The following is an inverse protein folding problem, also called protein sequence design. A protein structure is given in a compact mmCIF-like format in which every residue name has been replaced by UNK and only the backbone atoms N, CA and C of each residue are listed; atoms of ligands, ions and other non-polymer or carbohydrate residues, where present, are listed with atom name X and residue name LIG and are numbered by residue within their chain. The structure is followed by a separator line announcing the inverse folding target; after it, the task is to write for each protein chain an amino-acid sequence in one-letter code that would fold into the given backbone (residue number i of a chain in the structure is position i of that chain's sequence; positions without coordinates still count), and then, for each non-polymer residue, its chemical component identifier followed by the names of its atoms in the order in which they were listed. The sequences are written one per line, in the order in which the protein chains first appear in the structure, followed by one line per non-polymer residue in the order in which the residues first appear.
data_IF_124151875452
#
_entry.id   IF_124151875452
#
_cell.length_a   1.000
_cell.length_b   1.000
_cell.length_c   1.000
_cell.angle_alpha   90.00
_cell.angle_beta   90.00
_cell.angle_gamma   90.00
#
_symmetry.space_group_name_H-M   'P 1'
#
loop_
_entity.id
_entity.type
_entity.pdbx_description
1 polymer ?
#
# COMPACT_ATOMS: atom_id res chain seq x y z
N UNK A 1 -19.82 2.06 8.74
CA UNK A 1 -20.65 2.94 9.20
C UNK A 1 -21.29 2.99 10.61
N UNK A 2 -21.19 4.20 11.13
CA UNK A 2 -20.97 3.90 12.74
C UNK A 2 -22.51 3.88 12.47
N UNK A 3 -23.11 3.45 13.78
CA UNK A 3 -24.81 3.70 13.71
C UNK A 3 -25.32 3.85 15.63
N UNK A 4 -24.43 3.88 15.98
CA UNK A 4 -24.13 4.46 17.83
C UNK A 4 -23.29 4.97 18.18
N UNK A 5 -22.94 5.73 18.94
CA UNK A 5 -21.83 6.10 19.43
C UNK A 5 -21.79 6.38 21.21
N UNK A 6 -22.90 5.43 21.17
CA UNK A 6 -22.74 5.80 22.95
C UNK A 6 -23.49 3.82 22.93
N UNK A 7 -23.21 3.12 22.49
CA UNK A 7 -23.05 1.64 23.11
C UNK A 7 -23.69 1.13 24.27
N UNK A 8 -24.77 0.68 24.36
CA UNK A 8 -25.63 0.74 26.10
C UNK A 8 -25.56 2.00 26.77
N UNK A 9 -25.54 2.70 26.22
CA UNK A 9 -25.43 4.08 26.91
C UNK A 9 -24.30 4.67 27.68
N UNK A 10 -23.01 3.31 27.22
CA UNK A 10 -21.73 3.94 27.84
C UNK A 10 -21.25 4.68 27.40
N UNK A 11 -19.87 5.62 28.11
CA UNK A 11 -19.09 6.10 26.57
C UNK A 11 -17.71 5.08 26.66
N UNK A 12 -17.24 4.95 25.47
CA UNK A 12 -16.20 4.18 25.51
C UNK A 12 -16.32 3.11 23.71
N UNK A 13 -17.25 3.09 23.66
CA UNK A 13 -17.48 1.84 22.56
C UNK A 13 -18.34 2.57 21.93
N UNK A 14 -18.48 2.54 19.98
CA UNK A 14 -18.98 2.34 18.82
C UNK A 14 -19.73 1.25 18.47
N UNK A 15 -21.13 1.31 18.04
CA UNK A 15 -21.61 0.08 17.06
C UNK A 15 -21.83 0.42 15.89
N UNK A 16 -20.99 0.14 15.21
CA UNK A 16 -20.51 -0.27 13.82
C UNK A 16 -20.48 -1.18 12.79
N UNK A 17 -20.93 -0.71 11.49
CA UNK A 17 -21.18 -2.11 10.65
C UNK A 17 -20.36 -1.75 9.84
N UNK A 18 -19.21 -2.68 9.59
CA UNK A 18 -18.71 -2.76 7.92
C UNK A 18 -18.69 -2.91 7.01
N UNK A 19 -18.25 -1.99 6.07
CA UNK A 19 -18.66 -1.78 4.77
C UNK A 19 -17.80 -2.88 3.97
N UNK A 20 -18.51 -3.70 2.80
CA UNK A 20 -17.50 -4.83 2.30
C UNK A 20 -17.28 -3.88 0.53
N UNK A 21 -17.08 -5.30 -0.13
CA UNK A 21 -17.46 -4.45 -1.39
C UNK A 21 -18.61 -4.41 -2.06
N UNK A 22 -18.31 -3.38 -3.15
CA UNK A 22 -19.77 -2.90 -3.48
C UNK A 22 -20.23 -2.06 -2.59
N UNK A 23 -19.76 -1.77 -1.77
CA UNK A 23 -20.28 -0.93 -0.65
C UNK A 23 -21.72 -1.13 0.41
N UNK A 24 -21.34 -3.21 -0.12
CA UNK A 24 -22.59 -3.43 0.73
C UNK A 24 -22.05 -3.53 2.43
N UNK A 25 -23.16 -3.40 2.93
CA UNK A 25 -23.16 -4.04 4.75
C UNK A 25 -22.90 -5.36 4.96
N UNK A 26 -21.50 -5.63 5.81
CA UNK A 26 -21.18 -6.96 6.17
C UNK A 26 -21.22 -7.93 7.19
N UNK A 27 -21.15 -7.14 7.84
CA UNK A 27 -21.06 -7.48 9.41
C UNK A 27 -21.16 -6.12 10.46
N UNK A 28 -21.73 -6.58 11.72
CA UNK A 28 -22.54 -5.49 12.70
C UNK A 28 -21.41 -5.79 14.17
N UNK A 29 -20.58 -4.81 14.93
CA UNK A 29 -19.67 -5.39 15.63
C UNK A 29 -19.71 -4.09 16.61
N UNK A 30 -18.41 -4.43 17.70
CA UNK A 30 -18.21 -2.81 18.24
C UNK A 30 -17.12 -2.85 17.99
N UNK A 31 -16.88 -1.11 18.14
CA UNK A 31 -15.33 -0.65 17.81
C UNK A 31 -14.79 0.15 19.00
N UNK A 32 -14.04 0.16 18.87
CA UNK A 32 -13.82 2.03 20.15
C UNK A 32 -14.30 2.69 19.49
N UNK A 33 -14.52 3.87 20.56
CA UNK A 33 -14.55 4.71 20.03
C UNK A 33 -13.23 5.82 19.78
N UNK A 34 -14.05 7.03 19.12
CA UNK A 34 -12.52 8.00 18.68
C UNK A 34 -11.35 8.09 19.61
N UNK A 35 -11.53 8.67 20.81
CA UNK A 35 -10.47 8.96 21.82
C UNK A 35 -9.69 7.28 21.98
N UNK A 36 -10.69 6.26 22.06
CA UNK A 36 -9.56 5.46 22.78
C UNK A 36 -8.99 4.77 20.78
N UNK A 37 -9.44 5.07 19.64
CA UNK A 37 -8.80 4.16 18.67
C UNK A 37 -7.66 5.55 18.68
N UNK A 38 -7.21 6.75 18.97
CA UNK A 38 -6.34 7.37 18.86
C UNK A 38 -5.36 6.97 20.16
N UNK A 39 -6.12 6.91 21.02
CA UNK A 39 -4.31 6.39 21.90
C UNK A 39 -3.93 4.76 21.50
N UNK A 40 -4.95 4.16 21.02
CA UNK A 40 -4.46 2.71 20.31
C UNK A 40 -3.16 3.02 19.22
N UNK A 41 -3.89 3.94 18.00
CA UNK A 41 -2.76 4.16 17.77
C UNK A 41 -1.33 4.87 17.42
N UNK A 42 -1.81 5.41 18.39
CA UNK A 42 -0.24 6.62 19.03
C UNK A 42 0.71 5.42 19.84
N UNK A 43 0.25 4.08 20.12
CA UNK A 43 0.79 3.23 20.43
C UNK A 43 1.67 2.28 19.58
N UNK A 44 0.92 2.14 18.76
CA UNK A 44 1.37 1.19 17.13
C UNK A 44 2.81 1.92 16.82
N UNK A 45 2.59 3.52 16.80
CA UNK A 45 3.78 3.98 16.14
C UNK A 45 4.73 4.46 16.66
N UNK A 46 4.81 4.17 18.70
CA UNK A 46 5.94 4.72 19.32
C UNK A 46 6.41 3.38 19.68
N UNK A 47 6.04 1.95 19.38
CA UNK A 47 6.28 0.31 19.90
C UNK A 47 7.82 0.62 19.38
N UNK A 48 9.13 0.43 19.84
CA UNK A 48 10.46 0.93 19.12
C UNK A 48 10.70 -0.45 18.09
N UNK A 49 11.23 0.15 17.09
CA UNK A 49 11.88 -0.85 16.60
C UNK A 49 13.03 -1.70 17.55
N UNK A 50 12.62 -3.00 17.47
CA UNK A 50 13.93 -4.31 18.13
C UNK A 50 14.78 -3.76 17.34
N UNK A 51 15.87 -2.93 17.37
CA UNK A 51 17.52 -2.68 16.36
C UNK A 51 18.10 -3.20 17.66
N UNK A 52 18.13 -4.85 17.32
CA UNK A 52 19.14 -5.57 18.34
C UNK A 52 19.02 -7.01 16.90
N UNK A 53 20.08 -7.25 16.32
CA UNK A 53 20.25 -8.45 15.38
C UNK A 53 19.70 -9.87 16.81
N UNK A 54 19.81 -11.09 16.18
CA UNK A 54 19.66 -12.45 16.03
C UNK A 54 20.15 -13.48 16.92
N UNK A 55 20.90 -12.40 18.27
CA UNK A 55 21.43 -12.67 19.31
C UNK A 55 20.20 -12.69 20.85
N UNK A 56 19.86 -11.93 20.85
CA UNK A 56 18.90 -11.57 22.24
C UNK A 56 17.70 -12.63 22.42
N UNK A 57 17.11 -12.75 20.85
CA UNK A 57 16.08 -13.17 20.56
C UNK A 57 16.46 -15.00 21.55
N UNK A 58 17.42 -15.47 21.11
CA UNK A 58 17.88 -16.84 21.32
C UNK A 58 18.21 -17.44 22.48
N UNK A 59 18.48 -16.47 23.51
CA UNK A 59 17.98 -16.49 24.97
C UNK A 59 16.95 -16.25 25.58
N UNK A 60 16.34 -15.41 24.95
CA UNK A 60 14.93 -15.38 25.49
C UNK A 60 13.83 -16.16 25.05
N UNK A 61 13.77 -17.17 24.51
CA UNK A 61 13.06 -17.94 24.08
C UNK A 61 13.19 -19.63 24.19
N UNK A 62 14.06 -19.96 25.64
CA UNK A 62 14.80 -21.24 26.04
C UNK A 62 13.71 -21.38 26.83
N UNK A 63 13.41 -20.41 27.58
CA UNK A 63 12.51 -20.71 29.58
C UNK A 63 10.97 -20.67 28.58
N UNK A 64 10.51 -20.76 27.64
CA UNK A 64 8.85 -20.30 27.57
C UNK A 64 8.64 -21.87 26.99
N UNK A 65 9.26 -22.85 27.24
CA UNK A 65 8.84 -24.58 26.63
C UNK A 65 7.70 -25.01 27.58
N UNK A 66 7.08 -24.18 28.65
CA UNK A 66 6.01 -24.64 28.91
C UNK A 66 4.70 -24.23 28.95
N UNK A 67 3.70 -24.40 28.60
CA UNK A 67 2.37 -24.19 28.82
C UNK A 67 1.41 -22.94 27.97
N UNK A 68 0.79 -23.34 26.61
CA UNK A 68 -0.48 -23.11 25.95
C UNK A 68 -0.71 -22.38 24.45
N UNK A 69 -0.69 -23.11 23.74
CA UNK A 69 -1.49 -22.65 22.52
C UNK A 69 -1.73 -21.34 22.11
N UNK A 70 -1.95 -21.16 20.87
CA UNK A 70 -2.84 -20.21 19.60
C UNK A 70 -2.14 -19.10 19.45
N UNK A 71 -1.33 -18.55 19.46
CA UNK A 71 -1.46 -17.06 19.04
C UNK A 71 0.40 -17.19 18.22
N UNK A 72 0.79 -17.92 17.06
CA UNK A 72 1.73 -17.48 16.29
C UNK A 72 1.23 -16.38 15.32
N UNK A 73 1.56 -15.06 16.05
CA UNK A 73 2.31 -13.92 15.46
C UNK A 73 3.25 -13.99 15.34
N UNK A 74 3.74 -14.41 13.31
CA UNK A 74 4.76 -14.31 12.33
C UNK A 74 5.88 -13.43 13.27
N UNK A 75 6.79 -13.50 13.43
CA UNK A 75 8.38 -12.76 14.16
C UNK A 75 8.29 -11.94 12.85
N UNK A 76 7.81 -12.01 11.40
CA UNK A 76 7.92 -11.10 10.42
C UNK A 76 7.27 -10.06 10.17
N UNK A 77 6.17 -10.49 10.88
CA UNK A 77 4.96 -9.00 10.98
C UNK A 77 5.44 -7.59 11.42
N UNK A 78 6.81 -7.95 12.50
CA UNK A 78 7.25 -6.50 13.15
C UNK A 78 8.37 -6.02 11.98
N UNK A 79 8.44 -6.62 11.00
CA UNK A 79 8.80 -5.94 10.32
C UNK A 79 8.60 -4.70 8.89
N UNK A 80 7.24 -4.92 9.05
CA UNK A 80 6.66 -3.83 8.63
C UNK A 80 6.52 -2.59 9.34
N UNK A 81 7.73 -1.56 8.24
CA UNK A 81 7.37 -0.44 9.04
C UNK A 81 6.14 0.29 8.81
N UNK A 82 5.41 1.08 9.95
CA UNK A 82 4.43 1.48 10.60
C UNK A 82 4.76 3.08 9.07
N UNK A 83 4.22 2.95 8.29
CA UNK A 83 4.01 4.20 7.65
C UNK A 83 3.47 5.42 8.15
N UNK A 84 4.27 6.85 8.41
CA UNK A 84 4.10 7.90 9.66
C UNK A 84 3.12 8.67 8.74
N UNK A 85 1.62 7.52 8.55
CA UNK A 85 0.53 8.64 8.57
C UNK A 85 -0.03 9.67 8.55
N UNK A 86 -0.17 10.67 8.49
CA UNK A 86 -1.05 12.22 8.55
C UNK A 86 -2.42 11.67 9.09
N UNK A 87 -3.26 10.24 8.93
CA UNK A 87 -4.19 9.96 9.27
C UNK A 87 -4.17 9.76 10.83
N UNK A 88 -5.54 10.65 10.93
CA UNK A 88 -6.40 10.54 12.48
C UNK A 88 -6.52 8.91 12.45
N UNK A 89 -6.82 8.22 13.84
CA UNK A 89 -6.98 6.92 13.72
C UNK A 89 -8.47 6.59 13.39
N UNK A 90 -9.36 7.15 13.04
CA UNK A 90 -10.73 7.36 12.48
C UNK A 90 -10.96 8.54 11.91
N UNK A 91 -11.08 8.68 9.98
CA UNK A 91 -11.29 9.65 9.38
C UNK A 91 -12.85 9.37 8.95
N UNK A 92 -13.64 10.70 8.73
CA UNK A 92 -14.87 10.63 8.36
C UNK A 92 -14.91 10.74 7.27
N UNK A 93 -15.92 9.87 6.20
CA UNK A 93 -15.80 9.78 4.61
C UNK A 93 -16.93 10.06 4.41
N UNK A 94 -17.30 10.29 3.40
CA UNK A 94 -18.28 10.18 2.15
C UNK A 94 -18.22 9.62 1.20
N UNK A 95 -19.69 9.34 0.18
CA UNK A 95 -18.74 8.64 -0.93
C UNK A 95 -19.37 9.81 -2.07
N UNK A 96 -18.05 9.83 -2.69
CA UNK A 96 -18.17 10.78 -3.69
C UNK A 96 -17.55 10.33 -5.16
N UNK A 97 -18.12 10.78 -6.60
CA UNK A 97 -17.74 10.29 -7.69
C UNK A 97 -16.25 11.36 -7.79
N UNK A 98 -15.56 10.49 -8.78
CA UNK A 98 -14.04 11.88 -8.62
C UNK A 98 -14.66 12.99 -9.75
N UNK A 99 -14.04 13.96 -9.76
CA UNK A 99 -14.41 15.18 -10.58
C UNK A 99 -13.65 15.67 -11.54
N UNK A 100 -12.12 14.15 -11.59
CA UNK A 100 -11.13 14.57 -11.97
C UNK A 100 -10.56 13.11 -12.65
N UNK A 101 -9.98 12.95 -13.77
CA UNK A 101 -8.96 11.50 -13.93
C UNK A 101 -7.69 11.44 -12.88
N UNK A 102 -8.11 10.43 -12.19
CA UNK A 102 -7.81 10.01 -11.03
C UNK A 102 -5.89 9.54 -11.65
N UNK A 103 -4.91 9.97 -10.74
CA UNK A 103 -3.74 9.00 -11.36
C UNK A 103 -3.76 8.22 -11.17
N UNK A 104 -2.84 7.33 -11.66
CA UNK A 104 -2.63 5.85 -11.27
C UNK A 104 -1.56 5.31 -11.31
N UNK A 105 -1.65 4.60 -10.21
CA UNK A 105 -0.18 3.71 -9.92
C UNK A 105 -0.22 2.15 -9.91
N UNK A 106 0.73 1.82 -10.74
CA UNK A 106 0.94 0.18 -10.74
C UNK A 106 1.95 -0.34 -10.15
N UNK A 107 1.62 -1.11 -9.32
CA UNK A 107 2.31 -2.23 -8.43
C UNK A 107 2.89 -3.66 -9.07
N UNK A 108 4.14 -4.56 -9.20
CA UNK A 108 4.42 -5.66 -10.09
C UNK A 108 5.58 -5.64 -10.58
N UNK A 109 5.81 -6.61 -10.94
CA UNK A 109 6.67 -7.33 -11.28
C UNK A 109 7.43 -6.80 -13.15
N UNK A 110 5.68 -6.58 -13.29
CA UNK A 110 6.21 -5.44 -14.98
C UNK A 110 5.45 -4.65 -14.87
N UNK A 111 5.13 -3.85 -13.48
CA UNK A 111 4.49 -2.91 -13.18
C UNK A 111 5.11 -1.26 -14.59
N UNK A 112 6.79 -1.52 -15.19
CA UNK A 112 7.35 -0.60 -15.42
C UNK A 112 7.29 -1.27 -17.26
N UNK A 113 6.98 -2.36 -17.35
CA UNK A 113 6.60 -2.37 -18.79
C UNK A 113 4.65 -1.82 -18.98
N UNK A 114 4.04 -2.17 -17.94
CA UNK A 114 2.72 -2.26 -18.25
C UNK A 114 2.21 -0.26 -18.11
N UNK A 115 2.89 0.52 -17.31
CA UNK A 115 3.29 1.66 -18.02
C UNK A 115 3.51 2.64 -19.17
N UNK A 116 4.91 1.67 -19.55
CA UNK A 116 5.24 2.47 -20.90
C UNK A 116 4.28 1.86 -21.69
N UNK A 117 3.69 0.91 -22.18
CA UNK A 117 2.84 0.26 -22.88
C UNK A 117 1.72 0.83 -23.12
N UNK A 118 0.86 0.89 -21.76
CA UNK A 118 -0.30 2.29 -22.10
C UNK A 118 -0.27 3.55 -22.24
N UNK A 119 1.34 4.89 -21.90
CA UNK A 119 1.25 5.51 -22.62
C UNK A 119 1.71 5.92 -24.10
N UNK A 120 2.18 4.14 -24.79
CA UNK A 120 2.86 4.44 -26.01
C UNK A 120 1.42 3.93 -26.66
N UNK A 121 0.32 3.18 -26.39
CA UNK A 121 -0.63 3.08 -26.94
C UNK A 121 -2.04 3.52 -26.93
N UNK A 122 -2.22 4.41 -25.79
CA UNK A 122 -3.40 5.10 -25.50
C UNK A 122 -2.74 6.33 -24.69
N UNK A 123 -2.21 7.60 -25.76
CA UNK A 123 -1.51 8.70 -25.51
C UNK A 123 -2.48 9.70 -24.84
N UNK A 124 -3.93 9.83 -25.60
CA UNK A 124 -4.71 10.29 -24.97
C UNK A 124 -5.38 10.39 -23.98
N UNK A 125 -5.42 9.22 -23.36
CA UNK A 125 -5.67 8.73 -22.09
C UNK A 125 -4.85 9.01 -21.11
N UNK A 126 -3.33 8.70 -21.33
CA UNK A 126 -2.74 8.25 -19.89
C UNK A 126 -1.40 8.80 -20.57
N UNK A 127 -0.64 9.89 -19.09
CA UNK A 127 0.47 10.35 -19.36
C UNK A 127 1.61 9.61 -18.29
N UNK A 128 3.17 9.27 -18.14
CA UNK A 128 3.52 8.99 -17.34
C UNK A 128 4.47 10.22 -16.43
N UNK A 129 4.23 10.60 -15.76
CA UNK A 129 4.64 11.69 -14.90
C UNK A 129 6.22 11.48 -14.44
N UNK A 130 6.90 12.49 -14.79
CA UNK A 130 7.99 13.16 -15.35
C UNK A 130 8.74 13.05 -13.54
N UNK A 131 9.85 11.84 -13.26
CA UNK A 131 10.42 11.75 -11.66
C UNK A 131 11.54 12.92 -12.16
N UNK A 132 11.90 13.52 -10.74
CA UNK A 132 12.98 14.55 -10.68
C UNK A 132 14.15 13.71 -10.07
N UNK A 133 15.35 13.79 -10.67
CA UNK A 133 16.73 13.31 -9.62
C UNK A 133 16.33 13.48 -8.18
N UNK A 134 16.51 12.94 -7.56
CA UNK A 134 17.42 13.06 -6.01
C UNK A 134 18.43 13.94 -5.97
N UNK A 135 18.22 14.39 -4.88
CA UNK A 135 19.55 14.64 -4.40
C UNK A 135 20.75 13.91 -4.52
N UNK A 136 21.77 14.50 -4.66
CA UNK A 136 23.03 13.74 -4.90
C UNK A 136 23.23 12.69 -3.58
N UNK A 137 23.64 11.56 -3.23
CA UNK A 137 24.06 10.24 -2.66
C UNK A 137 22.79 9.73 -2.37
N UNK A 138 21.48 9.66 -2.79
CA UNK A 138 20.51 8.28 -3.12
C UNK A 138 20.71 7.38 -3.72
N UNK A 139 20.61 6.47 -3.51
CA UNK A 139 20.35 5.24 -4.86
C UNK A 139 20.00 5.58 -5.47
N UNK A 140 21.04 5.05 -6.87
CA UNK A 140 20.53 6.14 -8.28
C UNK A 140 19.69 4.57 -9.03
N UNK A 141 19.13 3.63 -8.19
CA UNK A 141 17.87 2.64 -8.30
C UNK A 141 16.65 3.04 -8.14
N UNK A 142 16.75 4.04 -7.17
CA UNK A 142 14.77 4.30 -6.75
C UNK A 142 14.55 5.17 -7.89
N UNK A 143 13.09 5.05 -7.96
CA UNK A 143 12.21 6.37 -8.33
C UNK A 143 12.66 7.16 -7.94
N UNK A 144 12.73 8.58 -8.93
CA UNK A 144 12.94 9.83 -8.80
C UNK A 144 11.85 10.17 -7.84
N UNK A 145 11.71 11.55 -7.63
CA UNK A 145 10.32 12.00 -7.19
C UNK A 145 9.36 12.57 -7.87
N UNK A 146 8.69 12.47 -8.00
CA UNK A 146 7.35 12.96 -8.90
C UNK A 146 6.35 13.95 -8.27
N UNK A 147 6.76 14.86 -8.20
CA UNK A 147 6.05 16.67 -7.92
C UNK A 147 4.44 16.82 -8.07
N UNK A 148 3.87 16.98 -6.91
CA UNK A 148 2.28 17.17 -7.28
C UNK A 148 1.97 18.00 -8.02
N UNK A 149 2.53 18.90 -8.41
CA UNK A 149 2.28 20.44 -9.46
C UNK A 149 2.34 19.31 -10.94
N UNK A 150 3.56 18.38 -11.58
CA UNK A 150 3.50 17.66 -12.46
C UNK A 150 2.29 16.63 -12.57
N UNK A 151 2.06 16.17 -11.25
CA UNK A 151 0.55 15.14 -11.47
C UNK A 151 -0.41 16.16 -11.67
N UNK A 152 -0.94 17.42 -11.52
CA UNK A 152 -1.79 18.34 -11.39
C UNK A 152 -1.69 18.89 -12.89
N UNK A 153 -1.07 18.77 -13.62
CA UNK A 153 -0.70 19.37 -15.20
C UNK A 153 -0.95 17.92 -16.11
N UNK A 154 -0.97 16.96 -16.02
CA UNK A 154 -1.42 15.73 -16.67
C UNK A 154 -3.22 15.68 -16.26
N UNK A 155 -3.27 15.91 -15.16
CA UNK A 155 -5.01 15.96 -15.00
C UNK A 155 -5.90 17.23 -15.77
N UNK A 156 -4.98 18.47 -15.36
CA UNK A 156 -5.62 19.29 -16.09
C UNK A 156 -5.85 19.49 -17.74
N UNK A 157 -5.21 18.35 -18.10
CA UNK A 157 -4.94 17.82 -20.01
C UNK A 157 -6.01 16.49 -20.11
N UNK A 158 -7.04 16.72 -18.91
CA UNK A 158 -7.98 15.56 -18.82
C UNK A 158 -7.25 13.85 -18.78
N UNK A 159 -6.22 13.75 -18.16
CA UNK A 159 -5.02 12.70 -18.61
C UNK A 159 -5.32 12.02 -16.99
N UNK A 160 -5.25 10.66 -17.28
CA UNK A 160 -4.29 9.50 -16.26
C UNK A 160 -3.05 9.90 -16.46
N UNK A 161 -2.49 10.69 -14.85
CA UNK A 161 -1.05 10.41 -14.28
C UNK A 161 -0.46 9.41 -13.98
N UNK A 162 0.30 8.04 -15.06
CA UNK A 162 1.43 7.02 -14.54
C UNK A 162 2.31 7.66 -13.33
N UNK A 163 2.06 6.62 -12.53
CA UNK A 163 3.42 6.96 -11.41
C UNK A 163 3.87 5.69 -11.11
N UNK A 164 5.54 6.53 -11.22
CA UNK A 164 6.29 4.99 -10.97
C UNK A 164 6.44 5.87 -9.05
N UNK A 165 5.96 5.54 -8.34
CA UNK A 165 6.30 6.21 -6.77
C UNK A 165 6.09 4.76 -5.49
N UNK A 166 6.65 5.17 -4.51
CA UNK A 166 6.60 4.27 -3.09
C UNK A 166 5.40 3.94 -2.78
N UNK A 167 5.15 2.81 -2.30
CA UNK A 167 3.83 3.25 -1.32
C UNK A 167 3.29 4.23 -0.11
N UNK A 168 4.77 4.69 0.55
CA UNK A 168 4.37 5.87 1.16
C UNK A 168 4.14 7.20 0.68
N UNK A 169 4.56 7.22 -0.79
CA UNK A 169 3.72 8.63 -1.52
C UNK A 169 2.32 8.52 -2.10
N UNK A 170 1.48 7.32 -2.45
CA UNK A 170 0.38 6.95 -2.67
C UNK A 170 -0.28 7.33 -1.31
N UNK A 171 0.45 6.95 -0.01
CA UNK A 171 -0.21 7.35 1.05
C UNK A 171 -0.52 8.73 1.16
N UNK A 172 0.93 9.10 0.78
CA UNK A 172 0.56 10.91 0.99
C UNK A 172 -0.60 11.39 -0.38
N UNK A 173 -1.24 10.80 -1.24
CA UNK A 173 -1.70 11.22 -2.22
C UNK A 173 -2.85 10.73 -1.76
N UNK A 174 -3.62 9.81 -1.19
CA UNK A 174 -4.65 9.63 -0.37
C UNK A 174 -4.94 10.80 0.44
N UNK A 175 -3.81 11.18 1.37
CA UNK A 175 -4.20 12.17 2.01
C UNK A 175 -4.72 13.19 1.52
N UNK A 176 -3.73 13.78 0.71
CA UNK A 176 -4.11 14.64 -0.63
C UNK A 176 -5.40 14.87 -1.29
N UNK A 177 -6.37 14.01 -0.93
CA UNK A 177 -7.20 13.78 -1.43
C UNK A 177 -7.09 13.33 -2.91
N UNK A 178 -6.58 12.84 -3.51
CA UNK A 178 -5.93 12.71 -5.15
C UNK A 178 -6.50 10.94 -5.26
N UNK A 179 -6.42 10.16 -4.46
CA UNK A 179 -7.15 9.21 -4.16
C UNK A 179 -6.78 8.16 -5.36
N UNK A 180 -5.55 7.63 -5.99
CA UNK A 180 -5.19 7.20 -7.20
C UNK A 180 -6.03 5.92 -7.20
N UNK A 181 -5.78 5.10 -8.57
CA UNK A 181 -6.05 4.33 -8.94
C UNK A 181 -4.87 3.01 -8.71
N UNK A 182 -5.06 2.54 -7.46
CA UNK A 182 -3.63 1.42 -7.14
C UNK A 182 -4.10 0.38 -8.44
N UNK A 183 -3.15 -0.34 -8.99
CA UNK A 183 -3.23 -1.90 -9.32
C UNK A 183 -1.97 -2.52 -8.97
N UNK A 184 -1.92 -3.60 -8.05
CA UNK A 184 -1.25 -4.82 -8.02
C UNK A 184 -1.23 -5.47 -8.91
N UNK A 185 0.09 -5.76 -10.18
CA UNK A 185 -0.14 -6.97 -10.99
C UNK A 185 0.53 -7.99 -10.44
N UNK A 186 -0.32 -8.78 -9.65
CA UNK A 186 0.48 -10.47 -8.83
C UNK A 186 1.05 -11.13 -9.42
N UNK A 187 2.31 -11.30 -9.27
CA UNK A 187 2.68 -12.59 -10.18
C UNK A 187 2.12 -14.14 -9.44
N UNK A 188 2.33 -15.15 -11.16
CA UNK A 188 2.23 -16.36 -10.44
C UNK A 188 3.69 -17.12 -9.65
N UNK A 189 4.59 -16.76 -9.84
CA UNK A 189 5.68 -17.38 -9.61
C UNK A 189 6.86 -16.91 -10.29
N UNK A 190 8.11 -17.10 -9.95
CA UNK A 190 9.54 -16.47 -10.06
C UNK A 190 9.83 -16.62 -11.61
N UNK A 191 9.60 -17.94 -12.00
CA UNK A 191 9.93 -18.44 -13.08
C UNK A 191 8.79 -17.93 -14.08
N UNK A 192 7.44 -17.40 -13.90
CA UNK A 192 6.46 -16.62 -14.51
C UNK A 192 6.71 -15.25 -14.77
N UNK A 193 7.43 -14.75 -14.22
CA UNK A 193 7.81 -13.18 -14.25
C UNK A 193 9.28 -13.32 -15.10
N UNK A 194 9.93 -14.45 -14.85
CA UNK A 194 11.13 -14.52 -15.79
C UNK A 194 10.76 -14.60 -17.35
N UNK A 195 10.02 -15.50 -17.57
CA UNK A 195 9.22 -15.64 -19.09
C UNK A 195 8.48 -14.48 -19.41
N UNK A 196 7.48 -14.07 -18.36
CA UNK A 196 6.69 -12.42 -19.42
C UNK A 196 7.67 -11.65 -19.17
N UNK A 197 8.71 -11.10 -18.82
CA UNK A 197 10.15 -10.26 -18.73
C UNK A 197 11.00 -10.82 -20.31
N UNK A 198 11.78 -11.81 -20.26
CA UNK A 198 11.83 -12.08 -21.50
C UNK A 198 11.05 -12.20 -22.83
N UNK A 199 9.49 -12.05 -22.74
CA UNK A 199 8.74 -12.19 -23.63
C UNK A 199 8.16 -10.44 -24.23
N UNK A 200 8.52 -9.52 -22.80
CA UNK A 200 7.75 -8.18 -23.27
C UNK A 200 9.04 -7.08 -23.25
N UNK A 201 10.24 -7.25 -22.64
CA UNK A 201 11.29 -6.32 -22.09
C UNK A 201 12.68 -7.33 -22.24
N UNK A 202 13.19 -7.84 -23.15
CA UNK A 202 13.95 -8.86 -23.60
C UNK A 202 15.60 -7.59 -22.99
N UNK A 203 15.45 -6.56 -23.13
CA UNK A 203 16.75 -5.85 -23.26
C UNK A 203 16.78 -5.09 -21.59
N UNK A 204 15.80 -6.11 -20.89
CA UNK A 204 15.77 -5.42 -19.59
C UNK A 204 16.81 -5.87 -18.64
N UNK A 205 17.45 -5.81 -17.78
CA UNK A 205 18.59 -5.82 -17.03
C UNK A 205 17.90 -6.08 -15.33
N UNK A 206 16.83 -5.94 -15.17
CA UNK A 206 16.18 -6.28 -13.85
C UNK A 206 16.19 -8.11 -13.56
N UNK A 207 16.58 -8.02 -12.43
CA UNK A 207 16.35 -9.49 -11.87
C UNK A 207 15.06 -9.88 -11.41
N UNK A 208 14.11 -10.98 -12.09
CA UNK A 208 13.09 -11.40 -12.02
C UNK A 208 13.16 -11.84 -10.67
N UNK A 209 13.98 -12.48 -9.76
CA UNK A 209 13.56 -13.22 -8.53
C UNK A 209 13.23 -11.47 -7.80
N UNK A 210 14.46 -10.25 -7.56
CA UNK A 210 14.69 -9.74 -6.79
C UNK A 210 13.00 -8.93 -7.20
N UNK A 211 12.06 -8.55 -7.90
CA UNK A 211 10.66 -8.55 -8.75
C UNK A 211 10.10 -8.99 -8.08
N UNK A 212 10.17 -10.65 -8.15
CA UNK A 212 8.85 -11.59 -7.54
C UNK A 212 8.94 -11.05 -6.11
N UNK A 213 10.07 -11.57 -5.28
CA UNK A 213 10.48 -10.94 -3.91
C UNK A 213 9.59 -9.77 -3.56
N UNK A 214 10.01 -8.65 -4.49
CA UNK A 214 9.76 -7.31 -3.72
C UNK A 214 7.96 -7.24 -4.04
N UNK A 215 7.54 -7.52 -4.84
CA UNK A 215 6.47 -7.40 -5.25
C UNK A 215 5.10 -8.33 -3.97
N UNK A 216 5.72 -9.52 -3.78
CA UNK A 216 5.46 -10.19 -2.29
C UNK A 216 5.69 -9.47 -1.18
N UNK A 217 6.65 -9.11 -0.71
CA UNK A 217 7.12 -7.99 0.41
C UNK A 217 5.81 -7.17 0.32
N UNK A 218 5.55 -6.13 -0.83
CA UNK A 218 4.71 -5.08 -1.04
C UNK A 218 3.51 -5.52 -0.83
N UNK A 219 2.78 -7.25 -1.18
CA UNK A 219 1.45 -7.38 -0.61
C UNK A 219 1.40 -7.70 0.68
N UNK A 220 2.34 -8.21 0.76
CA UNK A 220 2.16 -8.82 2.79
C UNK A 220 2.26 -7.19 3.26
N UNK A 221 2.99 -6.20 2.77
CA UNK A 221 2.44 -4.96 4.04
C UNK A 221 2.05 -3.58 3.49
N UNK A 222 1.70 -3.82 2.09
CA UNK A 222 0.99 -2.65 1.46
C UNK A 222 -0.50 -3.08 0.90
N UNK A 223 -1.07 -4.25 1.27
CA UNK A 223 -2.48 -4.44 0.62
C UNK A 223 -3.03 -3.76 0.69
N UNK A 224 -3.66 -3.24 1.93
CA UNK A 224 -5.02 -2.06 2.23
C UNK A 224 -4.43 -0.75 1.04
N UNK A 225 -3.88 -0.74 0.98
CA UNK A 225 -3.01 0.57 -0.27
C UNK A 225 -3.93 0.02 -2.00
N UNK A 226 -3.98 -0.99 -2.22
CA UNK A 226 -4.36 -1.42 -3.30
C UNK A 226 -6.16 -1.34 -3.32
N UNK A 227 -6.47 -0.79 -4.88
CA UNK A 227 -7.93 -0.44 -4.86
C UNK A 227 -8.11 -1.52 -6.17
N UNK A 228 -7.16 -2.56 -6.97
CA UNK A 228 -7.13 -3.56 -7.48
C UNK A 228 -6.19 -4.45 -7.40
N UNK A 229 -6.62 -5.74 -7.55
CA UNK A 229 -5.61 -6.69 -8.40
C UNK A 229 -5.67 -7.61 -8.97
N UNK A 230 -4.72 -7.47 -9.76
CA UNK A 230 -5.05 -8.65 -11.71
C UNK A 230 -3.56 -9.95 -11.05
N UNK A 231 -4.38 -10.69 -10.89
CA UNK A 231 -3.42 -12.14 -11.17
C UNK A 231 -2.85 -12.28 -12.70
N UNK A 232 -1.60 -12.15 -12.97
CA UNK A 232 -0.84 -12.70 -13.97
C UNK A 232 -0.58 -14.08 -14.32
N UNK A 233 -1.09 -14.25 -15.78
CA UNK A 233 -0.45 -15.76 -16.06
C UNK A 233 0.33 -15.45 -17.03
N UNK A 234 1.34 -16.30 -17.39
CA UNK A 234 2.33 -16.24 -17.47
C UNK A 234 2.92 -16.92 -19.14
#
# INVERSE_FOLDING_TARGET
RVVDTLYNGKLGSWLAIRIGKNHKEVERGIIPNKNRAEQLASVQYTLPKTAGGDRADFWRFRGLRSSKRNLRKSREDLSAQPVQTKFPAYERVVLREAGFLRPVTIFGPIADVAREKLAREEPDIYQIAKSEPRDAGTDHRSSGIIRLHTIKQIIDQDKHALLDVTPNAVDRLNYAQWYPIVVFLNPDSKQGVKTMRMRLCPESRKSARKLYERSHKLRKNNHHLFTTTINLNS
#
